data_IF_620271988356
#
_entry.id   IF_620271988356
#
_cell.length_a   1.000
_cell.length_b   1.000
_cell.length_c   1.000
_cell.angle_alpha   90.00
_cell.angle_beta   90.00
_cell.angle_gamma   90.00
#
_symmetry.space_group_name_H-M   'P 1'
#
loop_
_entity.id
_entity.type
_entity.pdbx_description
1 polymer ?
#
# COMPACT_ATOMS: atom_id res chain seq x y z
N UNK A 1 0.81 -41.34 56.32
CA UNK A 1 0.18 -40.16 56.92
C UNK A 1 1.59 -38.60 56.09
N UNK A 2 0.33 -38.36 55.49
CA UNK A 2 1.41 -37.26 54.29
C UNK A 2 0.84 -35.84 54.44
N UNK A 3 1.57 -35.11 54.29
CA UNK A 3 0.97 -33.78 54.77
C UNK A 3 1.01 -33.28 53.76
N UNK A 4 0.40 -32.20 52.91
CA UNK A 4 0.04 -31.52 51.64
C UNK A 4 0.18 -30.20 52.14
N UNK A 5 1.57 -29.76 51.77
CA UNK A 5 1.69 -28.42 52.15
C UNK A 5 1.25 -27.46 50.86
N UNK A 6 -0.02 -26.89 50.65
CA UNK A 6 -0.58 -26.00 50.14
C UNK A 6 0.07 -24.11 49.98
N UNK A 7 1.24 -24.16 48.97
CA UNK A 7 2.19 -22.77 48.85
C UNK A 7 1.16 -22.32 47.93
N UNK A 8 0.77 -20.97 49.05
CA UNK A 8 -0.42 -20.36 48.03
C UNK A 8 1.04 -18.97 47.59
N UNK A 9 0.54 -18.89 45.83
CA UNK A 9 1.10 -18.09 44.69
C UNK A 9 0.00 -17.02 44.67
N UNK A 10 0.66 -16.09 45.31
CA UNK A 10 0.41 -14.57 45.51
C UNK A 10 0.67 -14.23 43.89
N UNK A 11 -0.79 -13.45 43.36
CA UNK A 11 -0.79 -12.85 42.19
C UNK A 11 0.08 -11.71 41.80
N UNK A 12 1.39 -11.45 40.96
CA UNK A 12 1.66 -10.37 41.18
C UNK A 12 1.18 -9.51 40.00
N UNK A 13 0.72 -8.36 40.52
CA UNK A 13 -0.39 -7.18 39.99
C UNK A 13 0.76 -6.28 39.11
N UNK A 14 0.63 -6.73 37.72
CA UNK A 14 0.80 -5.83 36.68
C UNK A 14 0.15 -4.53 36.55
N UNK A 15 1.03 -3.66 37.06
CA UNK A 15 0.55 -1.95 37.36
C UNK A 15 0.96 -1.80 35.45
N UNK A 16 0.12 -1.56 34.94
CA UNK A 16 0.28 -1.08 33.16
C UNK A 16 0.16 0.34 33.50
N UNK A 17 1.33 1.11 33.03
CA UNK A 17 1.86 2.19 32.73
C UNK A 17 -0.02 3.19 31.74
N UNK A 18 -0.02 3.86 32.53
CA UNK A 18 -1.51 4.27 32.41
C UNK A 18 -0.94 5.17 30.88
N UNK A 19 -1.39 4.64 29.94
CA UNK A 19 -1.74 5.00 28.26
C UNK A 19 -1.70 6.29 28.44
N UNK A 20 -0.64 6.69 28.22
CA UNK A 20 -0.12 8.57 28.25
C UNK A 20 0.66 8.11 26.45
N UNK A 21 -0.47 9.14 25.69
CA UNK A 21 -0.47 9.32 24.46
C UNK A 21 -1.09 8.15 23.31
N UNK A 22 -2.28 8.15 23.28
CA UNK A 22 -3.09 7.70 21.96
C UNK A 22 -2.27 8.60 21.14
N UNK A 23 -1.52 7.47 20.38
CA UNK A 23 -0.63 7.64 19.06
C UNK A 23 -2.25 7.35 17.99
N UNK A 24 -3.09 8.42 18.19
CA UNK A 24 -3.42 8.84 16.84
C UNK A 24 -2.55 8.36 15.13
N UNK A 25 -2.34 7.49 15.42
CA UNK A 25 -1.78 7.13 13.95
C UNK A 25 -3.03 6.88 12.97
N UNK A 26 -3.53 8.13 12.55
CA UNK A 26 -4.36 7.88 11.37
C UNK A 26 -3.77 7.51 10.54
N UNK A 27 -3.38 6.40 9.84
CA UNK A 27 -2.48 5.92 8.85
C UNK A 27 -3.72 6.48 7.43
N UNK A 28 -2.55 7.64 6.70
CA UNK A 28 -3.28 8.21 5.58
C UNK A 28 -4.51 7.54 5.39
N UNK A 29 -5.95 8.02 5.14
CA UNK A 29 -7.06 7.07 4.66
C UNK A 29 -6.36 7.32 2.75
N UNK A 30 -6.05 6.18 2.23
CA UNK A 30 -5.62 6.24 1.13
C UNK A 30 -7.11 6.27 0.09
N UNK A 31 -6.96 7.21 -0.91
CA UNK A 31 -8.77 7.46 -1.65
C UNK A 31 -8.00 6.49 -2.95
N UNK A 32 -8.85 5.63 -3.04
CA UNK A 32 -9.13 5.09 -4.28
C UNK A 32 -10.10 5.50 -5.36
N UNK A 33 -9.78 5.73 -7.07
CA UNK A 33 -10.57 5.78 -7.67
C UNK A 33 -10.83 5.18 -8.61
N UNK A 34 -11.81 4.86 -9.63
CA UNK A 34 -12.17 3.94 -10.39
C UNK A 34 -10.73 4.50 -11.13
N UNK A 35 -10.81 3.40 -12.35
CA UNK A 35 -9.53 3.23 -13.12
C UNK A 35 -9.79 3.92 -14.68
N UNK A 36 -11.19 4.37 -14.73
CA UNK A 36 -11.53 4.94 -15.89
C UNK A 36 -11.29 6.67 -15.25
N UNK A 37 -12.10 6.77 -14.37
CA UNK A 37 -11.61 8.69 -13.58
C UNK A 37 -10.37 8.58 -13.68
N UNK A 38 -9.28 8.14 -13.11
CA UNK A 38 -8.10 8.33 -13.22
C UNK A 38 -7.37 8.51 -14.79
N UNK A 39 -7.41 7.41 -15.27
CA UNK A 39 -7.29 8.60 -16.60
C UNK A 39 -7.97 9.70 -17.07
N UNK A 40 -9.01 10.32 -16.69
CA UNK A 40 -9.51 11.04 -17.32
C UNK A 40 -8.87 12.55 -16.83
N UNK A 41 -8.75 12.41 -15.20
CA UNK A 41 -8.47 13.36 -14.56
C UNK A 41 -6.77 13.50 -14.44
N UNK A 42 -5.89 12.65 -15.26
CA UNK A 42 -4.74 12.33 -16.08
C UNK A 42 -4.03 12.77 -17.08
N UNK A 43 -4.83 13.74 -17.59
CA UNK A 43 -4.53 14.35 -18.64
C UNK A 43 -3.46 15.52 -18.42
N UNK A 44 -2.77 15.69 -19.34
CA UNK A 44 -1.77 16.83 -19.72
C UNK A 44 -2.47 18.06 -20.43
N UNK A 45 -2.83 18.80 -19.67
CA UNK A 45 -3.82 20.04 -19.49
C UNK A 45 -2.81 21.26 -21.05
N UNK A 46 -1.61 20.97 -21.57
CA UNK A 46 -1.53 21.17 -22.89
C UNK A 46 -1.39 20.75 -23.77
N UNK A 47 -1.41 19.22 -23.76
CA UNK A 47 -1.79 18.40 -25.07
C UNK A 47 -2.92 17.75 -25.09
N UNK A 48 -3.78 17.30 -24.15
CA UNK A 48 -5.06 17.18 -23.80
C UNK A 48 -4.81 15.08 -23.91
N UNK A 49 -3.41 14.97 -23.70
CA UNK A 49 -3.38 13.45 -24.13
C UNK A 49 -3.16 13.16 -22.68
N UNK A 50 -3.58 11.66 -22.32
CA UNK A 50 -3.20 10.76 -20.92
C UNK A 50 -2.25 10.79 -20.65
N UNK A 51 -1.54 11.26 -19.78
CA UNK A 51 -0.17 10.81 -19.09
C UNK A 51 0.24 9.54 -18.33
N UNK A 52 -0.97 8.72 -18.69
CA UNK A 52 -0.92 7.27 -18.65
C UNK A 52 -1.81 6.55 -19.73
N UNK A 53 -1.46 5.61 -20.75
CA UNK A 53 -2.05 4.65 -21.95
C UNK A 53 -3.00 4.19 -20.91
N UNK A 54 -3.94 3.81 -21.29
CA UNK A 54 -5.26 2.90 -20.86
C UNK A 54 -4.12 1.27 -20.65
N UNK A 55 -3.69 0.75 -21.92
CA UNK A 55 -3.08 -0.16 -21.98
C UNK A 55 -1.98 -0.73 -21.00
N UNK A 56 -1.40 0.17 -20.65
CA UNK A 56 -0.05 0.55 -19.96
C UNK A 56 -0.63 0.26 -17.96
N UNK A 57 -1.58 0.98 -17.76
CA UNK A 57 -2.28 0.79 -16.38
C UNK A 57 -3.12 -0.49 -16.50
N UNK A 58 -3.53 -0.71 -17.74
CA UNK A 58 -4.24 -2.39 -17.24
C UNK A 58 -3.45 -3.42 -17.03
N UNK A 59 -1.92 -3.47 -17.81
CA UNK A 59 -1.21 -4.07 -18.14
C UNK A 59 -0.43 -3.89 -17.05
N UNK A 60 0.06 -3.22 -15.99
CA UNK A 60 0.56 -2.90 -14.40
C UNK A 60 -0.05 -3.63 -13.20
N UNK A 61 -1.20 -3.18 -13.93
CA UNK A 61 -2.57 -3.92 -12.86
C UNK A 61 -2.52 -5.89 -12.90
N UNK A 62 -2.18 -6.06 -14.40
CA UNK A 62 -2.53 -7.65 -14.24
C UNK A 62 -0.90 -8.54 -14.39
N UNK A 63 -0.14 -7.23 -14.21
CA UNK A 63 1.61 -7.94 -14.02
C UNK A 63 1.62 -7.54 -12.42
N UNK A 64 0.85 -6.86 -11.52
CA UNK A 64 0.69 -6.39 -10.37
C UNK A 64 1.58 -5.40 -9.85
N UNK A 65 1.91 -4.83 -10.63
CA UNK A 65 2.69 -3.47 -10.52
C UNK A 65 2.15 -2.16 -10.14
N UNK A 66 1.07 -2.01 -10.57
CA UNK A 66 -0.15 -1.24 -9.87
C UNK A 66 -1.09 -1.79 -8.77
N UNK A 67 -1.10 -1.34 -7.59
CA UNK A 67 -1.93 -1.55 -6.51
C UNK A 67 -3.22 -1.40 -7.11
N UNK A 68 -4.31 -1.96 -6.82
CA UNK A 68 -5.05 -1.90 -7.51
C UNK A 68 -6.04 -2.80 -6.21
N UNK A 69 -7.95 -1.95 -6.13
CA UNK A 69 -8.87 -3.11 -5.58
C UNK A 69 -9.88 -3.71 -6.86
N UNK A 70 -10.15 -4.82 -6.40
CA UNK A 70 -11.47 -5.49 -7.59
C UNK A 70 -12.64 -5.35 -6.81
N UNK A 71 -13.49 -4.36 -7.30
CA UNK A 71 -15.11 -4.47 -6.77
C UNK A 71 -15.87 -4.54 -7.84
N UNK A 72 -15.89 -5.96 -7.97
CA UNK A 72 -16.87 -6.56 -9.14
C UNK A 72 -16.31 -6.89 -10.27
N UNK A 73 -16.82 -5.82 -11.35
CA UNK A 73 -15.93 -6.21 -12.35
C UNK A 73 -15.00 -4.43 -12.52
N UNK A 74 -15.63 -3.59 -11.62
CA UNK A 74 -14.09 -2.39 -11.36
C UNK A 74 -13.23 -2.72 -10.86
N UNK A 75 -12.25 -1.84 -11.42
CA UNK A 75 -10.61 -1.83 -10.96
C UNK A 75 -10.62 -0.39 -10.51
N UNK A 76 -10.45 0.05 -8.74
CA UNK A 76 -9.90 1.18 -8.29
C UNK A 76 -8.23 0.86 -8.56
N UNK A 77 -7.83 2.37 -8.31
CA UNK A 77 -6.58 2.51 -8.52
C UNK A 77 -6.35 3.51 -7.35
N UNK A 78 -5.34 3.54 -6.65
CA UNK A 78 -4.99 4.75 -5.74
C UNK A 78 -4.99 6.02 -6.43
N UNK A 79 -5.55 7.13 -6.01
CA UNK A 79 -5.55 8.55 -6.57
C UNK A 79 -4.12 9.29 -6.67
N UNK A 80 -3.15 9.05 -5.95
CA UNK A 80 -1.40 9.06 -5.76
C UNK A 80 -0.65 8.15 -6.29
N UNK A 81 -1.74 7.39 -7.77
CA UNK A 81 -0.54 6.23 -8.35
C UNK A 81 0.05 6.97 -9.16
N UNK A 82 0.03 8.33 -9.65
CA UNK A 82 1.18 8.81 -11.03
C UNK A 82 2.22 9.32 -9.83
N UNK A 83 2.31 10.19 -9.14
CA UNK A 83 3.29 10.04 -8.08
C UNK A 83 3.96 9.05 -7.89
N UNK A 84 3.25 8.29 -7.33
CA UNK A 84 4.17 6.78 -7.16
C UNK A 84 4.75 6.39 -8.04
N UNK A 85 4.25 6.39 -9.91
CA UNK A 85 4.94 6.00 -10.80
C UNK A 85 6.07 7.06 -11.30
N UNK A 86 5.85 8.39 -10.99
CA UNK A 86 7.00 9.22 -11.51
C UNK A 86 8.00 9.42 -10.29
N UNK A 87 7.36 8.92 -9.02
CA UNK A 87 8.83 9.16 -7.90
C UNK A 87 9.60 7.58 -7.96
N UNK A 88 9.24 6.81 -8.70
CA UNK A 88 10.01 5.43 -8.56
C UNK A 88 10.71 5.52 -9.77
N UNK A 89 11.93 6.43 -10.46
CA UNK A 89 13.19 5.92 -10.92
C UNK A 89 13.19 4.33 -10.43
N UNK A 90 13.15 3.50 -11.79
CA UNK A 90 14.06 1.87 -11.39
C UNK A 90 15.06 2.08 -10.63
N UNK A 91 14.52 1.44 -9.69
CA UNK A 91 15.29 0.65 -8.48
C UNK A 91 15.96 -0.32 -9.49
N UNK A 92 17.24 0.50 -9.73
CA UNK A 92 18.40 -0.48 -10.21
C UNK A 92 18.28 -1.68 -9.71
N UNK A 93 17.92 -3.09 -10.44
CA UNK A 93 18.10 -4.35 -9.98
C UNK A 93 18.13 -5.61 -11.00
N UNK A 94 18.08 -5.46 -12.56
CA UNK A 94 17.65 -6.01 -13.10
C UNK A 94 19.06 -6.01 -14.03
N UNK A 95 20.24 -7.01 -14.05
CA UNK A 95 21.23 -7.10 -15.11
C UNK A 95 20.56 -7.53 -16.39
N UNK A 96 19.76 -6.68 -17.48
CA UNK A 96 19.46 -7.32 -18.58
C UNK A 96 20.23 -6.47 -19.47
N UNK A 97 21.57 -5.76 -19.76
CA UNK A 97 22.25 -5.57 -20.57
C UNK A 97 23.84 -5.92 -20.19
N UNK A 98 23.87 -7.20 -20.47
CA UNK A 98 25.05 -7.48 -21.28
C UNK A 98 24.82 -8.76 -22.94
N UNK A 99 24.70 -7.83 -23.52
CA UNK A 99 25.02 -8.41 -24.96
C UNK A 99 25.48 -7.35 -25.66
N UNK A 100 26.99 -6.79 -26.17
CA UNK A 100 27.14 -6.32 -26.86
C UNK A 100 28.60 -5.31 -26.50
N UNK A 101 30.21 -6.02 -26.70
CA UNK A 101 30.78 -6.39 -26.99
C UNK A 101 32.02 -7.15 -27.85
#
# INVERSE_FOLDING_TARGET
MGNVILSSVTPVRVEWPAAQEAFAMSAPVRSYIPAHEFLEAHRDPATGRRLVSREALYLGVKQGRIPHVRLGRRILVPSDLLDQLVTKPASAGDPLTSDAA
#
